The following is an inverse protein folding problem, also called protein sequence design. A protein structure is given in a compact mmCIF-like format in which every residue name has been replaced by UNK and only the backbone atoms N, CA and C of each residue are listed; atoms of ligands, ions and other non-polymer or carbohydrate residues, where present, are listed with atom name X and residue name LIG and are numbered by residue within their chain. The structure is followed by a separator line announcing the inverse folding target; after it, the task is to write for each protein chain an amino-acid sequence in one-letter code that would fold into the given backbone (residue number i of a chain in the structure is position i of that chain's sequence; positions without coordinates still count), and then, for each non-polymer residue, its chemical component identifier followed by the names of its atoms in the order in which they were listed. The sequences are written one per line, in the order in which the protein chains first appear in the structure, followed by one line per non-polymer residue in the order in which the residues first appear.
data_IF_554812736904
#
_entry.id   IF_554812736904
#
_cell.length_a   1.000
_cell.length_b   1.000
_cell.length_c   1.000
_cell.angle_alpha   90.00
_cell.angle_beta   90.00
_cell.angle_gamma   90.00
#
_symmetry.space_group_name_H-M   'P 1'
#
loop_
_entity.id
_entity.type
_entity.pdbx_description
1 polymer ?
#
# COMPACT_ATOMS: atom_id res chain seq x y z
N UNK A 1 46.96 -3.07 -18.88
CA UNK A 1 46.00 -1.81 -18.38
C UNK A 1 44.81 -1.91 -18.19
N UNK A 2 44.44 -1.24 -17.40
CA UNK A 2 42.88 -1.76 -16.70
C UNK A 2 41.90 -0.72 -17.46
N UNK A 3 40.51 -1.30 -17.91
CA UNK A 3 39.79 -1.00 -18.45
C UNK A 3 38.90 -0.37 -16.36
N UNK A 4 38.73 1.09 -16.32
CA UNK A 4 37.74 1.89 -15.51
C UNK A 4 36.92 1.59 -15.90
N UNK A 5 35.61 0.53 -15.59
CA UNK A 5 34.19 0.87 -16.12
C UNK A 5 33.65 1.66 -15.11
N UNK A 6 32.92 2.60 -15.73
CA UNK A 6 32.13 3.56 -15.29
C UNK A 6 31.02 3.05 -14.48
N UNK A 7 31.14 2.69 -13.18
CA UNK A 7 30.02 3.03 -12.21
C UNK A 7 29.53 4.08 -12.49
N UNK A 8 28.06 4.40 -12.97
CA UNK A 8 26.92 5.13 -12.80
C UNK A 8 26.94 4.65 -11.08
N UNK A 9 27.20 5.77 -10.18
CA UNK A 9 26.76 5.60 -9.01
C UNK A 9 25.44 5.81 -9.21
N UNK A 10 23.89 5.19 -9.19
CA UNK A 10 22.75 5.93 -8.93
C UNK A 10 22.86 7.01 -7.85
N UNK A 11 22.98 7.93 -7.94
CA UNK A 11 23.04 9.16 -7.17
C UNK A 11 20.97 9.04 -6.28
N UNK A 12 21.27 8.01 -5.24
CA UNK A 12 20.34 7.84 -4.55
C UNK A 12 19.69 9.03 -3.89
N UNK A 13 19.03 10.08 -4.53
CA UNK A 13 18.58 11.15 -3.87
C UNK A 13 17.42 11.29 -2.93
N UNK A 14 17.87 11.37 -1.89
CA UNK A 14 17.82 11.38 -0.53
C UNK A 14 17.92 13.36 -0.61
N UNK A 15 17.03 13.99 -0.68
CA UNK A 15 16.87 15.14 -1.59
C UNK A 15 15.65 15.39 -1.14
N UNK A 16 14.99 15.86 0.31
CA UNK A 16 13.28 16.37 0.64
C UNK A 16 14.04 17.45 1.15
N UNK A 17 14.08 18.60 -0.20
CA UNK A 17 14.10 19.84 -0.41
C UNK A 17 12.35 20.76 0.13
N UNK A 18 12.10 20.43 1.55
CA UNK A 18 11.82 21.44 2.00
C UNK A 18 11.61 23.16 1.36
N UNK A 19 11.04 23.43 0.50
CA UNK A 19 11.34 24.34 -0.15
C UNK A 19 9.87 25.32 0.45
N UNK A 20 9.92 25.66 1.53
CA UNK A 20 9.33 26.58 2.05
C UNK A 20 9.28 28.02 1.83
N UNK A 21 9.16 28.78 1.00
CA UNK A 21 9.72 30.56 0.86
C UNK A 21 8.30 31.06 0.45
N UNK A 22 7.80 31.70 1.48
CA UNK A 22 6.72 32.44 1.84
C UNK A 22 6.90 33.81 1.33
N UNK A 23 6.41 34.94 1.11
CA UNK A 23 6.65 36.20 0.85
C UNK A 23 4.78 36.65 1.31
N UNK A 24 4.63 36.92 2.79
CA UNK A 24 3.46 37.71 2.88
C UNK A 24 3.60 38.97 2.92
N UNK A 25 2.78 39.55 1.97
CA UNK A 25 2.70 41.07 1.64
C UNK A 25 1.95 41.28 2.95
N UNK A 26 2.14 42.12 3.68
CA UNK A 26 1.14 42.82 5.05
C UNK A 26 0.44 43.68 4.61
N UNK A 27 -0.43 43.89 3.88
CA UNK A 27 -1.59 45.37 3.30
C UNK A 27 -2.48 45.22 4.92
N UNK A 28 -1.53 46.36 5.27
CA UNK A 28 -2.49 47.12 6.91
C UNK A 28 -3.75 47.83 6.13
N UNK A 29 -4.88 47.47 6.47
CA UNK A 29 -6.24 47.68 6.45
C UNK A 29 -6.65 48.23 7.27
N UNK A 30 -7.18 49.68 7.76
CA UNK A 30 -6.77 50.26 8.73
C UNK A 30 -8.42 51.10 8.35
N UNK A 31 -9.39 51.20 9.90
CA UNK A 31 -10.59 51.38 9.79
C UNK A 31 -11.31 50.57 9.42
N UNK A 32 -12.61 50.88 10.60
CA UNK A 32 -13.52 51.73 11.02
C UNK A 32 -14.65 50.90 11.74
N UNK A 33 -14.58 51.17 13.35
CA UNK A 33 -14.83 51.75 14.00
C UNK A 33 -16.60 52.29 14.42
N UNK A 34 -17.32 51.98 15.12
CA UNK A 34 -19.14 52.12 15.50
C UNK A 34 -19.93 51.32 15.03
N UNK A 35 -20.81 50.80 15.36
CA UNK A 35 -21.63 50.99 16.96
C UNK A 35 -23.12 50.11 16.59
N UNK A 36 -23.66 50.32 17.95
CA UNK A 36 -24.95 50.11 18.24
C UNK A 36 -26.07 48.76 17.83
N UNK A 37 -26.79 48.38 18.74
CA UNK A 37 -27.81 47.87 18.44
C UNK A 37 -28.53 46.80 19.43
N UNK A 38 -28.68 47.30 20.60
CA UNK A 38 -30.23 46.80 21.86
C UNK A 38 -30.79 45.73 20.78
N UNK A 39 -31.35 44.54 21.72
CA UNK A 39 -32.35 43.78 21.06
C UNK A 39 -32.53 42.46 21.92
N UNK A 40 -33.67 43.32 23.32
CA UNK A 40 -34.14 42.36 24.39
C UNK A 40 -35.35 41.36 23.10
N UNK A 41 -35.27 40.06 23.42
CA UNK A 41 -36.61 39.26 23.80
C UNK A 41 -36.70 38.14 24.31
N UNK A 42 -37.25 37.96 25.43
CA UNK A 42 -37.58 37.02 25.95
C UNK A 42 -39.06 36.35 25.44
N UNK A 43 -38.82 34.99 25.45
CA UNK A 43 -40.26 34.19 25.23
C UNK A 43 -40.10 32.74 25.29
N UNK A 44 -40.18 31.83 26.43
CA UNK A 44 -41.13 31.71 26.94
C UNK A 44 -41.67 30.20 27.19
N UNK A 45 -41.84 29.57 27.94
CA UNK A 45 -42.11 27.85 28.09
C UNK A 45 -41.44 26.99 28.16
N UNK A 46 -40.66 25.85 28.45
CA UNK A 46 -41.26 24.98 29.80
C UNK A 46 -42.15 24.31 29.57
N UNK A 47 -41.60 22.82 29.19
CA UNK A 47 -42.33 21.39 29.66
C UNK A 47 -41.36 20.35 29.46
N UNK A 48 -41.07 19.85 30.74
CA UNK A 48 -40.08 18.61 31.15
C UNK A 48 -40.48 16.94 30.35
N UNK A 49 -39.57 16.13 30.53
CA UNK A 49 -39.58 15.22 30.80
C UNK A 49 -38.31 14.25 31.62
N UNK A 50 -38.35 13.58 32.68
CA UNK A 50 -37.36 12.92 33.04
C UNK A 50 -37.43 11.01 32.60
N UNK A 51 -36.61 10.55 32.49
CA UNK A 51 -37.10 9.30 32.27
C UNK A 51 -35.26 8.64 32.98
N UNK A 52 -35.49 8.40 33.63
CA UNK A 52 -34.85 7.51 34.91
C UNK A 52 -34.64 5.77 34.84
N UNK A 53 -33.78 4.87 34.61
CA UNK A 53 -33.61 3.88 34.85
C UNK A 53 -32.51 3.03 33.63
N UNK A 54 -31.67 1.95 33.73
CA UNK A 54 -31.22 1.34 35.01
C UNK A 54 -31.31 -0.31 34.44
N UNK A 55 -30.06 -0.72 34.21
CA UNK A 55 -29.72 -2.04 33.81
C UNK A 55 -28.35 -2.72 33.92
N UNK A 56 -28.23 -2.94 34.96
CA UNK A 56 -27.08 -3.60 35.41
C UNK A 56 -27.21 -5.73 35.11
N UNK A 57 -26.48 -5.98 34.66
CA UNK A 57 -26.22 -7.26 34.40
C UNK A 57 -24.64 -7.65 34.40
N UNK A 58 -24.51 -8.20 35.94
CA UNK A 58 -23.20 -8.94 35.94
C UNK A 58 -23.37 -10.19 35.60
N UNK A 59 -22.61 -11.06 34.38
CA UNK A 59 -22.73 -12.07 34.63
C UNK A 59 -21.05 -13.03 33.87
N UNK A 60 -20.89 -13.54 34.95
CA UNK A 60 -19.43 -14.46 34.87
C UNK A 60 -20.08 -15.69 34.46
N UNK A 61 -18.48 -15.87 33.78
CA UNK A 61 -18.55 -17.82 33.45
C UNK A 61 -17.21 -17.23 32.86
N UNK A 62 -15.93 -17.40 33.27
CA UNK A 62 -15.20 -19.07 33.56
C UNK A 62 -14.48 -19.34 32.46
N UNK A 63 -13.50 -19.48 32.54
CA UNK A 63 -11.84 -19.68 31.60
C UNK A 63 -11.96 -21.30 31.76
N UNK A 64 -11.27 -21.92 30.43
CA UNK A 64 -10.64 -22.98 30.46
C UNK A 64 -9.90 -23.62 29.20
N UNK A 65 -9.23 -23.15 28.71
CA UNK A 65 -8.08 -24.20 27.81
C UNK A 65 -8.68 -24.84 26.83
N UNK A 66 -7.58 -24.62 25.80
CA UNK A 66 -6.64 -25.50 24.65
C UNK A 66 -7.93 -26.28 23.83
N UNK A 67 -8.55 -25.81 22.70
CA UNK A 67 -8.24 -26.56 21.11
C UNK A 67 -7.33 -26.32 20.55
N UNK A 68 -6.49 -26.71 20.02
CA UNK A 68 -5.89 -27.10 19.20
C UNK A 68 -6.19 -28.47 18.11
N UNK A 69 -6.69 -28.08 16.76
CA UNK A 69 -6.90 -29.23 15.76
C UNK A 69 -8.11 -29.11 15.51
N UNK A 70 -8.18 -29.49 14.02
CA UNK A 70 -9.12 -29.80 13.30
C UNK A 70 -10.31 -28.84 12.80
N UNK A 71 -10.15 -28.77 10.98
CA UNK A 71 -10.92 -29.07 9.89
C UNK A 71 -12.07 -29.50 10.50
N UNK A 72 -13.49 -28.27 10.49
CA UNK A 72 -14.59 -28.94 9.87
C UNK A 72 -15.05 -28.36 9.37
N UNK A 73 -15.76 -27.76 8.29
CA UNK A 73 -16.39 -27.14 7.13
C UNK A 73 -17.80 -26.54 7.97
N UNK A 74 -17.92 -25.47 7.85
CA UNK A 74 -19.40 -24.69 7.81
C UNK A 74 -19.37 -23.61 6.31
N UNK A 75 -20.08 -23.79 5.59
CA UNK A 75 -20.33 -22.91 4.81
C UNK A 75 -21.30 -21.59 5.37
N UNK A 76 -20.49 -20.34 5.22
CA UNK A 76 -21.21 -19.52 5.73
C UNK A 76 -21.00 -18.55 3.99
N UNK A 77 -21.98 -18.83 3.12
CA UNK A 77 -22.16 -18.06 2.17
C UNK A 77 -23.07 -16.69 2.68
N UNK A 78 -21.83 -15.42 2.47
CA UNK A 78 -21.72 -14.13 3.12
C UNK A 78 -21.07 -13.89 2.27
N UNK A 79 -21.42 -13.58 0.67
CA UNK A 79 -20.52 -13.71 -0.40
C UNK A 79 -19.81 -11.81 -0.35
N UNK A 80 -19.03 -11.28 0.83
CA UNK A 80 -18.37 -10.32 0.64
C UNK A 80 -17.26 -11.28 1.12
N UNK A 81 -16.38 -11.52 -0.16
CA UNK A 81 -14.66 -11.60 0.19
C UNK A 81 -14.24 -10.62 1.04
N UNK A 82 -14.09 -10.42 2.29
CA UNK A 82 -12.84 -9.28 2.41
C UNK A 82 -11.86 -9.84 2.12
N UNK A 83 -11.48 -8.76 1.25
CA UNK A 83 -10.59 -8.88 -0.01
C UNK A 83 -9.32 -8.65 1.50
N UNK A 84 -8.92 -9.16 2.08
CA UNK A 84 -7.50 -9.63 2.84
C UNK A 84 -7.02 -10.90 3.06
N UNK A 85 -7.09 -11.77 2.47
CA UNK A 85 -7.17 -13.36 2.05
C UNK A 85 -5.91 -13.13 0.36
N UNK A 86 -4.97 -13.74 0.59
CA UNK A 86 -4.40 -13.29 -0.18
C UNK A 86 -4.52 -14.34 -1.74
N UNK A 87 -4.92 -15.49 -0.83
CA UNK A 87 -4.98 -17.08 -1.27
C UNK A 87 -6.64 -16.64 -2.63
N UNK A 88 -7.07 -15.82 -1.65
CA UNK A 88 -8.56 -15.80 -2.20
C UNK A 88 -8.61 -14.49 -3.52
N UNK A 89 -7.70 -13.48 -3.31
CA UNK A 89 -7.54 -12.94 -4.06
C UNK A 89 -6.75 -13.16 -5.64
N UNK A 90 -6.01 -13.99 -5.37
CA UNK A 90 -4.71 -14.71 -6.25
C UNK A 90 -5.60 -15.61 -7.47
N UNK A 91 -7.03 -16.68 -6.60
CA UNK A 91 -7.86 -16.96 -7.32
C UNK A 91 -8.48 -16.53 -8.31
N UNK A 92 -9.04 -15.13 -8.01
CA UNK A 92 -9.80 -14.47 -8.72
C UNK A 92 -8.92 -13.69 -9.78
N UNK A 93 -7.57 -13.21 -9.94
CA UNK A 93 -6.56 -12.42 -10.86
C UNK A 93 -6.68 -12.75 -11.50
N UNK A 94 -6.39 -11.97 -12.92
CA UNK A 94 -5.69 -12.39 -14.14
C UNK A 94 -4.34 -11.97 -13.82
N UNK A 95 -3.46 -12.84 -13.39
CA UNK A 95 -1.99 -12.60 -13.23
C UNK A 95 -1.72 -12.16 -14.30
N UNK A 96 -0.68 -11.54 -14.71
CA UNK A 96 0.16 -10.93 -16.01
C UNK A 96 2.01 -11.47 -15.37
N UNK A 97 2.40 -11.80 -16.46
CA UNK A 97 3.72 -12.58 -16.23
C UNK A 97 4.92 -11.18 -16.69
N UNK A 98 5.61 -11.14 -15.67
CA UNK A 98 6.69 -10.37 -15.88
C UNK A 98 7.72 -10.74 -15.12
N UNK A 99 7.94 -11.88 -15.30
CA UNK A 99 9.16 -12.65 -14.88
C UNK A 99 10.57 -12.20 -15.78
N UNK A 100 11.76 -12.57 -15.66
CA UNK A 100 12.89 -12.18 -15.86
C UNK A 100 13.46 -10.55 -16.16
N UNK A 101 12.17 -9.86 -15.74
CA UNK A 101 12.46 -8.31 -15.97
C UNK A 101 13.05 -7.66 -14.49
N UNK A 102 13.80 -6.91 -14.40
CA UNK A 102 14.15 -6.16 -13.10
C UNK A 102 13.72 -4.90 -12.99
N UNK A 103 12.54 -4.60 -13.83
CA UNK A 103 12.09 -3.39 -13.26
C UNK A 103 10.28 -3.58 -13.81
N UNK A 104 9.00 -3.27 -13.10
CA UNK A 104 8.01 -3.58 -13.11
C UNK A 104 7.27 -2.48 -13.17
N UNK A 105 5.91 -1.27 -13.94
CA UNK A 105 5.49 -0.71 -13.63
C UNK A 105 4.00 -0.49 -13.03
N UNK A 106 3.50 -0.16 -12.51
CA UNK A 106 2.19 -0.06 -12.20
C UNK A 106 1.79 1.52 -12.22
N UNK A 107 0.45 1.32 -12.95
CA UNK A 107 -0.42 2.34 -12.81
C UNK A 107 -1.29 2.53 -11.63
N UNK A 108 -1.61 3.71 -11.04
CA UNK A 108 -2.57 3.77 -9.87
C UNK A 108 -3.45 4.81 -10.19
N UNK A 109 -4.70 4.25 -10.62
CA UNK A 109 -6.00 5.29 -10.62
C UNK A 109 -6.94 5.03 -9.74
N UNK A 110 -7.30 6.06 -9.19
CA UNK A 110 -8.07 6.13 -7.83
C UNK A 110 -9.29 6.01 -9.00
N UNK A 111 -9.99 5.97 -9.71
CA UNK A 111 -11.22 5.17 -10.09
C UNK A 111 -11.39 3.55 -10.84
N UNK A 112 -10.19 3.34 -11.59
CA UNK A 112 -9.82 2.36 -12.49
C UNK A 112 -8.95 1.23 -11.31
N UNK A 113 -8.14 1.60 -10.12
CA UNK A 113 -7.64 0.85 -9.54
C UNK A 113 -6.15 0.60 -9.98
N UNK A 114 -5.69 -0.64 -9.55
CA UNK A 114 -4.54 -0.93 -10.27
C UNK A 114 -4.09 -1.37 -11.63
N UNK A 115 -3.15 -0.63 -12.67
CA UNK A 115 -2.51 -1.37 -13.73
C UNK A 115 -0.98 -1.77 -14.18
N UNK A 116 -0.97 -2.90 -14.15
CA UNK A 116 -1.96 -4.13 -13.95
C UNK A 116 -2.74 -4.28 -12.57
N UNK A 117 -3.42 -4.93 -12.38
CA UNK A 117 -4.19 -5.41 -11.15
C UNK A 117 -3.24 -6.83 -10.54
N UNK A 118 -3.25 -7.46 -11.10
CA UNK A 118 -2.42 -8.63 -10.47
C UNK A 118 -1.26 -9.18 -11.52
N UNK A 119 0.00 -9.09 -10.57
CA UNK A 119 1.34 -8.87 -11.38
C UNK A 119 2.54 -10.88 -11.04
N UNK A 120 3.14 -11.51 -11.97
CA UNK A 120 3.97 -12.54 -11.47
C UNK A 120 5.54 -11.69 -11.21
N UNK A 121 6.27 -11.71 -10.90
CA UNK A 121 7.44 -11.02 -11.31
C UNK A 121 8.77 -12.27 -10.20
N UNK A 122 9.86 -12.02 -9.82
CA UNK A 122 11.31 -12.54 -9.60
C UNK A 122 11.40 -11.20 -8.22
N UNK A 123 12.17 -12.56 -7.53
CA UNK A 123 12.70 -11.50 -6.43
C UNK A 123 13.59 -10.99 -7.03
N UNK A 124 14.48 -9.58 -6.16
CA UNK A 124 15.40 -8.81 -6.92
C UNK A 124 14.73 -7.88 -8.24
N UNK A 125 13.21 -7.96 -8.36
CA UNK A 125 12.72 -7.18 -9.29
C UNK A 125 12.21 -6.03 -8.50
N UNK A 126 12.44 -4.48 -9.35
CA UNK A 126 11.83 -3.34 -8.33
C UNK A 126 10.79 -3.21 -9.47
N UNK A 127 9.19 -3.12 -8.46
CA UNK A 127 7.80 -2.46 -8.31
C UNK A 127 7.81 -0.85 -8.56
N UNK A 128 7.25 -0.34 -9.66
CA UNK A 128 7.21 1.05 -9.40
C UNK A 128 6.10 1.72 -9.55
N UNK A 129 5.05 1.85 -8.87
CA UNK A 129 3.68 2.52 -8.64
C UNK A 129 3.40 4.35 -9.32
N UNK A 130 3.15 4.48 -10.05
CA UNK A 130 2.96 5.58 -10.77
C UNK A 130 1.30 6.36 -10.54
N UNK A 131 1.14 6.74 -10.15
CA UNK A 131 -0.11 8.13 -9.28
C UNK A 131 -1.08 8.31 -10.39
N UNK A 132 -1.74 8.27 -11.20
CA UNK A 132 -2.83 9.36 -12.40
C UNK A 132 -3.74 9.99 -11.76
N UNK A 133 -3.70 9.98 -10.45
CA UNK A 133 -4.99 10.86 -9.92
C UNK A 133 -5.01 10.56 -7.73
N UNK A 134 -5.68 11.40 -7.36
CA UNK A 134 -5.24 11.52 -5.73
C UNK A 134 -5.72 10.30 -4.98
N UNK A 135 -4.90 9.16 -4.41
CA UNK A 135 -5.24 8.29 -3.39
C UNK A 135 -3.75 8.14 -2.71
N UNK A 136 -3.99 7.11 -1.55
CA UNK A 136 -3.06 6.84 -0.41
C UNK A 136 -2.32 6.33 -0.94
N UNK A 137 -0.75 6.30 -1.12
CA UNK A 137 0.54 5.35 -0.79
C UNK A 137 -0.44 3.77 -0.99
N UNK A 138 0.28 2.72 -1.04
CA UNK A 138 0.41 1.22 -1.27
C UNK A 138 0.80 1.39 -0.07
N UNK A 139 -0.03 0.35 0.41
CA UNK A 139 0.01 -0.25 1.73
C UNK A 139 -0.63 -1.53 1.94
N UNK A 140 0.28 -2.58 2.79
CA UNK A 140 0.09 -3.66 3.10
C UNK A 140 -0.80 -4.92 3.47
N UNK A 141 -1.57 -5.53 2.99
CA UNK A 141 -2.59 -5.96 3.56
C UNK A 141 -2.55 -7.24 3.93
N UNK A 142 -2.12 -8.35 2.88
CA UNK A 142 -1.74 -9.42 3.39
C UNK A 142 0.22 -9.82 2.67
N UNK A 143 1.13 -10.32 3.32
CA UNK A 143 2.38 -10.24 2.43
C UNK A 143 3.09 -11.64 3.53
N UNK A 144 4.27 -11.71 2.98
CA UNK A 144 4.96 -13.31 3.51
C UNK A 144 5.30 -12.75 4.78
N UNK A 145 5.69 -13.44 5.92
CA UNK A 145 6.11 -12.98 6.99
C UNK A 145 7.78 -12.77 7.02
N UNK A 146 8.29 -13.36 5.94
CA UNK A 146 9.86 -12.35 5.92
C UNK A 146 9.94 -10.97 5.16
N UNK A 147 9.43 -10.60 4.60
CA UNK A 147 9.05 -9.44 3.72
C UNK A 147 8.70 -8.21 5.16
N UNK A 148 9.70 -7.55 5.34
CA UNK A 148 9.57 -6.31 6.05
C UNK A 148 8.43 -5.41 5.38
N UNK A 149 7.71 -4.29 5.57
CA UNK A 149 7.41 -3.54 4.93
C UNK A 149 7.84 -2.14 5.03
N UNK A 150 7.61 -0.80 4.47
CA UNK A 150 8.49 0.39 5.81
C UNK A 150 7.23 0.76 6.58
N UNK A 151 8.18 1.37 7.85
CA UNK A 151 7.66 1.80 9.14
C UNK A 151 5.91 1.81 9.30
N UNK A 152 5.04 0.39 10.25
CA UNK A 152 4.16 0.47 10.50
C UNK A 152 2.69 1.33 9.46
N UNK A 153 2.76 0.80 8.24
CA UNK A 153 1.81 1.94 7.07
C UNK A 153 0.69 1.31 6.96
N UNK A 154 -0.31 1.50 7.22
CA UNK A 154 -1.74 0.57 6.86
C UNK A 154 -2.57 1.99 6.26
N UNK A 155 -3.71 1.26 5.92
CA UNK A 155 -4.71 2.11 5.13
C UNK A 155 -5.03 3.63 6.18
N UNK A 156 -5.14 3.17 7.55
CA UNK A 156 -5.19 4.79 8.17
C UNK A 156 -3.85 5.79 8.37
N UNK A 157 -2.77 5.55 8.06
CA UNK A 157 -1.52 5.50 8.44
C UNK A 157 -0.92 6.01 7.00
N UNK A 158 -1.39 5.54 5.83
CA UNK A 158 -0.76 6.03 4.98
C UNK A 158 -0.78 7.17 4.04
N UNK A 159 0.25 7.82 3.74
CA UNK A 159 0.28 9.37 3.36
C UNK A 159 -0.55 9.21 1.85
N UNK A 160 -0.75 10.46 2.07
CA UNK A 160 -1.96 11.04 0.15
C UNK A 160 -0.44 10.65 -0.87
N UNK A 161 -0.84 10.31 -2.03
CA UNK A 161 -0.62 10.89 -3.35
C UNK A 161 -1.13 11.78 -4.40
N UNK A 162 -0.52 11.94 -5.29
CA UNK A 162 -1.63 12.84 -6.06
C UNK A 162 -0.52 12.22 -7.80
N UNK A 163 -1.15 13.05 -8.35
CA UNK A 163 -1.25 12.75 -9.70
C UNK A 163 0.55 12.68 -10.20
N UNK A 164 1.36 12.48 -10.69
CA UNK A 164 2.16 12.75 -10.98
C UNK A 164 3.84 12.00 -9.94
N UNK A 165 2.62 11.67 -8.71
CA UNK A 165 3.79 11.12 -7.69
C UNK A 165 4.12 9.53 -8.28
N UNK A 166 5.30 9.30 -7.60
CA UNK A 166 5.71 7.92 -7.86
C UNK A 166 6.53 7.82 -6.53
N UNK A 167 6.38 5.80 -6.58
CA UNK A 167 7.39 5.19 -5.63
C UNK A 167 7.87 4.10 -5.76
N UNK A 168 8.91 3.61 -5.34
CA UNK A 168 9.35 2.40 -6.06
C UNK A 168 10.18 1.30 -4.91
N UNK A 169 9.75 -0.13 -5.11
CA UNK A 169 10.16 -0.82 -4.10
C UNK A 169 10.90 -2.31 -4.72
N UNK A 170 11.83 -2.39 -3.65
CA UNK A 170 12.57 -4.00 -4.12
C UNK A 170 11.63 -5.37 -3.37
N UNK A 171 11.42 -6.05 -4.32
CA UNK A 171 11.28 -7.09 -3.41
C UNK A 171 12.18 -8.35 -3.55
N UNK A 172 12.12 -9.32 -2.10
CA UNK A 172 13.24 -9.76 -1.82
C UNK A 172 12.96 -11.25 -1.35
N UNK A 173 11.76 -11.42 -0.33
CA UNK A 173 10.81 -12.12 -0.38
C UNK A 173 10.13 -12.61 -1.29
N UNK A 174 10.51 -14.69 -1.80
CA UNK A 174 9.29 -14.79 -2.55
C UNK A 174 7.98 -15.10 -1.80
N UNK A 175 6.54 -15.35 -2.51
CA UNK A 175 5.48 -15.31 -2.03
C UNK A 175 4.62 -15.03 -2.40
N UNK A 176 3.28 -14.58 -1.69
CA UNK A 176 2.37 -13.65 -2.22
C UNK A 176 2.28 -12.68 -1.66
N UNK A 177 1.58 -11.47 -2.35
CA UNK A 177 1.19 -10.10 -1.66
C UNK A 177 0.04 -9.25 -2.13
N UNK A 178 -0.91 -9.35 -0.96
CA UNK A 178 -1.77 -8.51 -1.53
C UNK A 178 -2.24 -7.27 -0.43
N UNK A 179 -1.58 -6.02 -1.41
CA UNK A 179 -1.75 -4.82 -1.19
C UNK A 179 -2.87 -3.74 -1.36
N UNK A 180 -3.26 -2.61 -0.86
CA UNK A 180 -4.15 -1.92 -0.89
C UNK A 180 -3.82 -0.37 -0.94
N UNK A 181 -4.52 0.42 -1.61
CA UNK A 181 -4.67 1.92 -1.66
C UNK A 181 -5.97 2.37 -1.72
N UNK A 182 -6.21 3.50 -1.30
CA UNK A 182 -7.44 4.28 -1.14
C UNK A 182 -7.48 5.81 -1.72
N UNK A 183 -8.92 5.78 -2.17
CA UNK A 183 -9.31 6.89 -3.08
C UNK A 183 -9.56 8.06 -1.72
N UNK A 184 -9.33 9.33 -2.24
CA UNK A 184 -10.37 10.37 -1.58
C UNK A 184 -11.59 10.24 -0.83
N UNK A 185 -12.66 9.50 -1.42
CA UNK A 185 -14.10 9.24 -1.06
C UNK A 185 -13.92 7.78 -0.07
N UNK A 186 -12.92 7.45 0.47
CA UNK A 186 -12.48 6.48 1.08
C UNK A 186 -12.92 4.43 0.60
N UNK A 187 -12.93 4.72 -0.31
CA UNK A 187 -12.95 3.53 -1.69
C UNK A 187 -11.81 3.18 -2.09
N UNK A 188 -11.56 1.68 -1.06
CA UNK A 188 -9.91 0.89 -1.33
C UNK A 188 -10.28 0.37 -2.50
N UNK A 189 -8.88 -0.33 -2.65
CA UNK A 189 -9.05 -0.95 -4.07
C UNK A 189 -7.42 -1.88 -3.48
N UNK A 190 -7.22 -2.96 -4.50
CA UNK A 190 -6.24 -3.98 -4.19
C UNK A 190 -5.76 -4.31 -5.43
N UNK A 191 -4.52 -4.76 -4.87
CA UNK A 191 -3.42 -5.24 -6.17
C UNK A 191 -2.99 -6.58 -6.11
N UNK A 192 -2.39 -7.71 -6.46
CA UNK A 192 -1.53 -8.70 -5.76
C UNK A 192 0.01 -8.89 -6.50
N UNK A 193 0.65 -9.29 -6.22
CA UNK A 193 1.83 -9.50 -6.51
C UNK A 193 2.22 -10.80 -6.21
N UNK A 194 2.24 -11.74 -7.17
CA UNK A 194 3.32 -12.87 -7.10
C UNK A 194 4.68 -13.23 -7.56
N UNK A 195 5.84 -13.18 -6.12
CA UNK A 195 6.81 -13.07 -6.05
C UNK A 195 7.33 -14.29 -6.39
N UNK A 196 8.49 -15.08 -7.70
CA UNK A 196 8.74 -16.37 -7.35
C UNK A 196 10.04 -16.02 -7.29
N UNK A 197 10.76 -16.78 -6.65
CA UNK A 197 12.73 -17.28 -6.83
C UNK A 197 13.15 -16.89 -7.91
N UNK A 198 13.76 -15.79 -7.90
CA UNK A 198 14.75 -15.53 -9.13
C UNK A 198 15.41 -16.81 -9.26
N UNK A 199 14.92 -17.38 -11.21
CA UNK A 199 16.08 -18.44 -11.57
C UNK A 199 17.39 -18.20 -11.85
N UNK A 200 18.24 -19.35 -10.66
CA UNK A 200 19.85 -18.83 -11.49
C UNK A 200 19.92 -19.01 -12.70
N UNK A 201 20.37 -17.97 -13.30
CA UNK A 201 20.51 -18.36 -14.52
C UNK A 201 21.63 -19.46 -14.56
N UNK A 202 21.11 -20.68 -14.78
CA UNK A 202 22.19 -21.97 -15.44
C UNK A 202 23.30 -21.28 -16.54
N UNK A 203 24.22 -20.50 -16.08
CA UNK A 203 25.46 -19.87 -16.56
C UNK A 203 25.93 -21.68 -17.25
N UNK A 204 25.00 -22.51 -17.96
CA UNK A 204 25.89 -23.50 -18.78
C UNK A 204 26.71 -23.05 -20.37
N UNK A 205 27.20 -21.87 -19.97
CA UNK A 205 27.88 -21.97 -20.92
C UNK A 205 29.62 -22.44 -20.90
N UNK A 206 29.74 -24.22 -20.98
CA UNK A 206 30.41 -25.01 -20.85
C UNK A 206 31.99 -24.55 -21.50
N UNK A 207 33.06 -24.95 -20.83
CA UNK A 207 33.44 -25.91 -21.00
C UNK A 207 34.47 -26.00 -22.37
N UNK A 208 34.96 -25.20 -23.13
CA UNK A 208 36.65 -25.96 -23.62
C UNK A 208 36.59 -27.01 -23.85
N UNK A 209 36.45 -26.93 -25.36
CA UNK A 209 36.91 -27.70 -26.40
C UNK A 209 37.97 -26.60 -27.49
N UNK A 210 38.63 -26.52 -26.60
CA UNK A 210 40.28 -26.53 -27.15
C UNK A 210 40.94 -27.56 -27.88
N UNK A 211 39.91 -28.16 -29.40
CA UNK A 211 40.93 -29.17 -29.83
C UNK A 211 41.53 -28.64 -30.79
N UNK A 212 42.93 -28.36 -30.25
CA UNK A 212 44.35 -28.24 -30.97
C UNK A 212 44.76 -29.93 -31.04
N UNK A 213 44.17 -30.82 -32.10
CA UNK A 213 45.18 -31.60 -32.13
C UNK A 213 45.89 -31.43 -33.38
N UNK A 214 47.12 -30.68 -33.79
CA UNK A 214 48.01 -31.61 -34.90
C UNK A 214 47.86 -32.30 -35.38
N UNK A 215 47.54 -32.08 -36.73
CA UNK A 215 48.01 -33.54 -37.94
C UNK A 215 48.58 -32.83 -38.76
N UNK A 216 49.80 -33.05 -39.38
CA UNK A 216 50.69 -32.61 -40.23
C UNK A 216 50.88 -33.83 -41.12
#
# INVERSE_FOLDING_TARGET
MRLEAARTRMDWTRRRLLASGGTVAVAAVAGCLDDGGDGADADGSDDTDADDGGGADAGDNGGETDVNGGDDGGENDDGATDATDVDAALENADIEDYTGRDEVEITVDPEDGFEPEAVEIETDTVVRWNWTGTSTEVYPLDIPDECVWDEEVDAESAVENSSGDDADRLFWADGAYLYGSRNADDGAFTGVLLVTERGQEDNENGEDDTDADESA
#
